data_IF_117997543831
#
_entry.id   IF_117997543831
#
_cell.length_a   1.000
_cell.length_b   1.000
_cell.length_c   1.000
_cell.angle_alpha   90.00
_cell.angle_beta   90.00
_cell.angle_gamma   90.00
#
_symmetry.space_group_name_H-M   'P 1'
#
loop_
_entity.id
_entity.type
_entity.pdbx_description
1 polymer ?
#
# COMPACT_ATOMS: atom_id res chain seq x y z
N UNK A 1 -13.59 -6.61 -11.40
CA UNK A 1 -12.52 -6.61 -10.88
C UNK A 1 -11.85 -5.92 -9.57
N UNK A 2 -10.88 -6.36 -9.00
CA UNK A 2 -11.25 -6.06 -7.37
C UNK A 2 -9.60 -4.45 -7.86
N UNK A 3 -10.02 -3.36 -7.01
CA UNK A 3 -9.36 -1.80 -7.22
C UNK A 3 -8.45 -2.07 -5.97
N UNK A 4 -6.76 -1.91 -7.00
CA UNK A 4 -5.54 -1.75 -6.28
C UNK A 4 -5.96 -0.44 -4.88
N UNK A 5 -6.87 0.33 -5.18
CA UNK A 5 -6.96 1.19 -3.67
C UNK A 5 -7.47 0.34 -2.60
N UNK A 6 -7.77 -1.04 -2.76
CA UNK A 6 -8.53 -1.73 -1.69
C UNK A 6 -7.59 -2.61 -1.66
N UNK A 7 -7.16 -3.21 -2.52
CA UNK A 7 -6.12 -4.60 -2.22
C UNK A 7 -5.14 -4.73 -1.84
N UNK A 8 -4.20 -3.35 -2.44
CA UNK A 8 -2.81 -3.20 -2.01
C UNK A 8 -2.53 -3.36 -0.50
N UNK A 9 -3.31 -2.39 -0.22
CA UNK A 9 -3.76 -2.17 1.46
C UNK A 9 -3.82 -3.56 2.25
N UNK A 10 -5.05 -3.84 1.91
CA UNK A 10 -5.53 -5.09 2.50
C UNK A 10 -4.51 -6.42 2.04
N UNK A 11 -3.26 -6.54 1.51
CA UNK A 11 -2.17 -7.07 1.36
C UNK A 11 -1.35 -6.83 2.15
N UNK A 12 -1.41 -5.43 2.25
CA UNK A 12 0.42 -5.24 3.31
C UNK A 12 -0.50 -5.29 5.00
N UNK A 13 -2.03 -5.53 5.06
CA UNK A 13 -2.03 -5.22 6.51
C UNK A 13 -2.62 -4.18 6.69
N UNK A 14 -3.47 -2.90 5.80
CA UNK A 14 -3.56 -1.96 6.31
C UNK A 14 -5.16 -1.99 5.67
N UNK A 15 -6.16 -1.91 6.79
CA UNK A 15 -7.42 -1.58 6.28
C UNK A 15 -8.03 -0.11 6.10
N UNK A 16 -8.63 -0.13 5.20
CA UNK A 16 -9.31 1.57 4.46
C UNK A 16 -9.89 1.77 5.78
N UNK A 17 -10.60 1.21 6.41
CA UNK A 17 -11.50 2.06 7.64
C UNK A 17 -11.01 1.07 8.80
N UNK A 18 -11.32 1.71 10.25
CA UNK A 18 -11.51 0.84 10.83
C UNK A 18 -12.11 1.53 12.08
N UNK A 19 -12.97 0.88 12.79
CA UNK A 19 -13.43 1.31 13.92
C UNK A 19 -12.77 2.39 15.12
N UNK A 20 -12.63 3.43 15.31
CA UNK A 20 -12.13 4.34 16.30
C UNK A 20 -11.22 5.07 15.49
N UNK A 21 -11.12 4.58 14.32
CA UNK A 21 -9.66 5.55 13.78
C UNK A 21 -10.46 6.21 12.28
N UNK A 22 -11.46 5.26 11.55
CA UNK A 22 -11.43 6.08 10.31
C UNK A 22 -13.27 5.46 9.63
N UNK A 23 -14.07 5.99 9.53
CA UNK A 23 -15.40 5.97 9.29
C UNK A 23 -15.47 5.62 7.94
N UNK A 24 -14.54 6.68 7.25
CA UNK A 24 -14.94 7.00 5.72
C UNK A 24 -13.23 6.65 4.82
N UNK A 25 -13.41 6.36 3.81
CA UNK A 25 -11.91 6.38 3.36
C UNK A 25 -12.02 7.16 1.48
N UNK A 26 -11.29 7.82 1.54
CA UNK A 26 -11.40 8.43 -0.03
C UNK A 26 -9.91 7.85 -1.03
N UNK A 27 -10.19 7.83 -2.36
CA UNK A 27 -9.13 7.48 -3.05
C UNK A 27 -9.52 8.49 -4.33
N UNK A 28 -7.92 9.27 -4.39
CA UNK A 28 -7.56 10.44 -5.16
C UNK A 28 -6.49 9.72 -6.25
N UNK A 29 -6.37 10.63 -7.43
CA UNK A 29 -5.57 10.41 -8.34
C UNK A 29 -4.48 11.65 -7.93
N UNK A 30 -3.28 10.84 -7.65
CA UNK A 30 -1.94 12.17 -7.19
C UNK A 30 -1.24 12.32 -8.94
N UNK A 31 -1.94 11.90 -9.72
CA UNK A 31 -1.20 12.33 -11.38
C UNK A 31 -0.88 13.91 -11.60
N UNK A 32 -1.86 14.39 -11.59
CA UNK A 32 -1.96 15.89 -11.20
C UNK A 32 -1.75 16.43 -10.17
N UNK A 33 -0.61 17.25 -9.37
CA UNK A 33 -1.08 17.71 -8.38
C UNK A 33 -1.10 19.75 -8.55
N UNK A 34 -1.01 20.19 -10.01
CA UNK A 34 -0.96 21.67 -10.12
C UNK A 34 -1.78 21.86 -9.23
N UNK A 35 -2.35 23.78 -9.01
CA UNK A 35 -3.28 24.28 -8.87
C UNK A 35 -4.76 24.25 -9.67
N UNK A 36 -4.15 23.78 -11.37
CA UNK A 36 -5.64 23.55 -12.38
C UNK A 36 -5.70 22.48 -11.92
N UNK A 37 -5.44 21.46 -11.23
CA UNK A 37 -5.81 19.90 -11.01
C UNK A 37 -7.24 19.78 -10.66
N UNK A 38 -7.91 20.47 -9.99
CA UNK A 38 -9.20 20.91 -9.56
C UNK A 38 -9.39 19.89 -8.34
N UNK A 39 -7.97 19.47 -8.19
CA UNK A 39 -8.22 18.62 -6.27
C UNK A 39 -8.14 19.18 -4.88
N UNK A 40 -9.16 19.21 -4.77
CA UNK A 40 -9.31 19.70 -3.02
C UNK A 40 -8.72 19.30 -1.87
N UNK A 41 -6.63 19.39 -2.16
CA UNK A 41 -6.18 19.30 -1.12
C UNK A 41 -7.06 19.59 0.32
N UNK A 42 -7.58 20.97 0.35
CA UNK A 42 -7.92 21.42 1.74
C UNK A 42 -8.92 20.44 2.51
N UNK A 43 -10.00 20.47 1.45
CA UNK A 43 -11.16 19.10 2.11
C UNK A 43 -9.93 17.84 2.32
N UNK A 44 -9.24 17.61 1.80
CA UNK A 44 -8.83 15.64 1.88
C UNK A 44 -8.13 16.30 3.03
N UNK A 45 -7.01 17.10 3.40
CA UNK A 45 -6.53 16.99 4.40
C UNK A 45 -7.28 16.50 5.79
N UNK A 46 -8.57 16.85 6.17
CA UNK A 46 -9.15 16.57 7.31
C UNK A 46 -10.25 15.49 7.02
N UNK A 47 -9.75 14.33 6.27
CA UNK A 47 -10.59 13.40 5.92
C UNK A 47 -9.58 12.09 6.95
N UNK A 48 -10.35 11.09 7.04
CA UNK A 48 -9.74 10.24 7.86
C UNK A 48 -8.47 9.63 7.09
N UNK A 49 -9.01 8.66 6.27
CA UNK A 49 -8.43 7.77 5.39
C UNK A 49 -8.40 8.44 4.13
N UNK A 50 -7.00 8.89 3.71
CA UNK A 50 -7.05 8.97 2.02
C UNK A 50 -6.03 7.51 1.24
N UNK A 51 -6.37 7.11 0.07
CA UNK A 51 -6.09 6.36 -0.48
C UNK A 51 -5.50 6.71 -1.84
N UNK A 52 -3.88 7.50 -2.10
CA UNK A 52 -3.63 8.34 -3.11
C UNK A 52 -3.12 7.02 -4.31
N UNK A 53 -3.88 7.08 -4.91
CA UNK A 53 -3.01 6.04 -6.78
C UNK A 53 -2.40 7.31 -7.57
N UNK A 54 -1.36 6.80 -8.59
CA UNK A 54 -0.46 7.53 -9.28
C UNK A 54 0.46 8.66 -8.20
N UNK A 55 0.70 8.53 -7.30
CA UNK A 55 1.09 9.73 -6.82
C UNK A 55 2.35 9.63 -6.22
N UNK A 56 2.83 8.49 -6.46
CA UNK A 56 4.53 8.60 -6.19
C UNK A 56 5.29 9.97 -6.56
N UNK A 57 5.51 9.66 -7.89
CA UNK A 57 6.01 11.09 -8.46
C UNK A 57 5.90 12.33 -7.96
N UNK A 58 4.42 12.44 -7.12
CA UNK A 58 4.21 14.09 -6.67
C UNK A 58 4.37 13.65 -5.27
N UNK A 59 4.34 12.85 -5.02
CA UNK A 59 4.38 12.04 -2.87
C UNK A 59 5.20 13.84 -2.07
N UNK A 60 5.99 14.77 -2.99
CA UNK A 60 6.45 15.53 -1.88
C UNK A 60 5.85 16.63 -1.97
N UNK A 61 4.55 17.05 -3.37
CA UNK A 61 4.21 18.40 -3.48
C UNK A 61 2.70 17.48 -2.55
N UNK A 62 1.64 16.47 -2.92
CA UNK A 62 1.21 15.60 -2.13
C UNK A 62 0.92 16.25 -0.48
N UNK A 63 1.98 15.45 -0.09
CA UNK A 63 2.64 15.77 1.41
C UNK A 63 2.66 17.13 2.01
N UNK A 64 3.33 18.30 0.61
CA UNK A 64 3.21 19.42 1.47
C UNK A 64 2.23 20.83 1.53
N UNK A 65 0.98 20.03 0.59
CA UNK A 65 -0.47 20.26 0.27
C UNK A 65 -1.16 20.19 1.43
N UNK A 66 -1.31 18.91 2.17
CA UNK A 66 -1.81 17.87 3.37
C UNK A 66 -1.15 18.99 4.51
N UNK A 67 -0.12 18.90 4.23
CA UNK A 67 0.36 19.73 5.44
C UNK A 67 0.12 20.76 5.74
N UNK A 68 0.64 22.01 4.46
CA UNK A 68 -0.21 23.43 4.69
C UNK A 68 -1.55 23.37 5.03
N UNK A 69 -2.66 22.29 4.80
CA UNK A 69 -4.13 22.47 4.57
C UNK A 69 -4.33 21.86 6.45
N UNK A 70 -3.19 21.68 6.89
CA UNK A 70 -3.12 21.35 8.68
C UNK A 70 -3.49 19.63 8.76
N UNK A 71 -3.02 18.90 7.98
CA UNK A 71 -2.72 17.49 8.61
C UNK A 71 -1.24 17.45 9.45
N UNK A 72 -1.59 16.75 10.28
CA UNK A 72 0.31 16.45 11.10
C UNK A 72 0.90 16.21 10.15
N UNK A 73 2.25 16.08 10.41
CA UNK A 73 3.48 15.63 10.10
C UNK A 73 3.30 14.46 10.42
N UNK A 74 3.10 14.18 11.66
CA UNK A 74 3.35 12.61 11.90
C UNK A 74 2.51 11.58 11.52
N UNK A 75 1.25 12.01 10.89
CA UNK A 75 0.39 10.79 10.31
C UNK A 75 1.12 10.33 9.49
N UNK A 76 0.40 8.99 9.95
CA UNK A 76 1.09 7.37 9.43
C UNK A 76 0.85 7.66 7.67
N UNK A 77 2.23 7.08 7.00
CA UNK A 77 1.81 6.69 5.88
C UNK A 77 2.10 5.40 5.55
N UNK A 78 2.03 4.95 4.38
CA UNK A 78 2.12 3.37 3.81
C UNK A 78 2.15 3.57 2.62
N UNK A 79 3.31 3.48 1.93
CA UNK A 79 3.18 2.85 0.14
C UNK A 79 3.70 1.52 -0.13
N UNK A 80 2.45 1.16 -0.82
CA UNK A 80 2.33 -0.32 -1.39
C UNK A 80 2.99 -0.34 -2.73
N UNK A 81 4.08 -0.69 -3.27
CA UNK A 81 4.41 -0.90 -4.57
C UNK A 81 3.98 -2.65 -4.60
N UNK A 82 3.53 -2.57 -5.82
CA UNK A 82 3.25 -4.23 -6.57
C UNK A 82 2.62 -4.79 -5.46
N UNK A 83 1.32 -4.51 -4.89
CA UNK A 83 0.27 -5.40 -4.06
C UNK A 83 -0.02 -6.12 -4.85
N UNK A 84 -0.49 -7.17 -3.74
CA UNK A 84 -0.78 -8.50 -3.96
C UNK A 84 0.16 -9.65 -5.07
N UNK A 85 0.94 -8.56 -4.94
CA UNK A 85 2.18 -10.19 -5.87
C UNK A 85 3.60 -10.23 -5.46
N UNK A 86 3.97 -11.24 -5.71
CA UNK A 86 5.37 -11.72 -5.03
C UNK A 86 6.44 -10.84 -4.99
N UNK A 87 6.38 -9.20 -5.60
CA UNK A 87 7.04 -8.17 -6.02
C UNK A 87 6.81 -7.49 -4.54
N UNK A 88 5.55 -7.50 -3.85
CA UNK A 88 5.65 -6.45 -2.70
C UNK A 88 6.53 -5.88 -2.04
N UNK A 89 6.30 -4.83 -2.12
CA UNK A 89 7.59 -3.67 -1.31
C UNK A 89 6.50 -2.64 -0.66
N UNK A 90 6.92 -2.75 0.45
CA UNK A 90 6.12 -1.77 1.86
C UNK A 90 7.18 -0.68 2.39
N UNK A 91 6.79 0.51 2.21
CA UNK A 91 7.28 1.58 2.90
C UNK A 91 6.86 2.48 3.73
N UNK A 92 6.82 2.24 5.00
CA UNK A 92 6.52 3.21 6.06
C UNK A 92 7.21 4.50 6.30
N UNK A 93 6.20 5.65 7.09
CA UNK A 93 7.03 6.18 6.92
C UNK A 93 5.41 7.53 7.64
N UNK A 94 6.20 8.77 8.07
CA UNK A 94 4.95 9.71 8.17
C UNK A 94 4.88 10.56 7.13
N UNK A 95 3.77 11.81 7.23
CA UNK A 95 3.48 12.30 6.31
C UNK A 95 4.15 13.73 5.58
N UNK A 96 4.99 13.81 6.90
CA UNK A 96 6.65 14.65 6.79
C UNK A 96 7.53 14.10 6.08
N UNK A 97 7.71 12.95 6.41
CA UNK A 97 8.71 11.91 5.90
C UNK A 97 8.70 10.78 4.68
N UNK A 98 7.50 10.83 4.20
CA UNK A 98 7.29 9.73 3.14
C UNK A 98 8.24 10.04 1.59
N UNK A 99 8.17 11.39 1.62
CA UNK A 99 8.90 11.48 0.42
C UNK A 99 10.51 11.22 0.21
N UNK A 100 11.01 11.63 1.31
CA UNK A 100 12.33 10.83 1.65
C UNK A 100 12.56 9.11 1.92
N UNK A 101 11.77 9.13 2.60
CA UNK A 101 11.75 7.57 2.82
C UNK A 101 11.44 6.35 2.20
N UNK A 102 10.76 7.08 0.37
CA UNK A 102 10.65 6.26 -0.99
C UNK A 102 11.47 6.32 -1.65
N UNK A 103 12.33 7.98 -1.19
CA UNK A 103 13.76 7.79 -2.40
C UNK A 103 14.76 7.00 -1.94
N UNK A 104 15.07 6.47 -0.43
CA UNK A 104 15.86 5.76 0.16
C UNK A 104 15.34 4.51 0.03
N UNK A 105 14.29 4.23 -0.54
CA UNK A 105 13.69 2.72 -0.67
C UNK A 105 13.72 2.24 -2.02
N UNK A 106 14.10 3.13 -2.81
CA UNK A 106 13.83 3.56 -4.65
C UNK A 106 12.72 2.66 -5.03
N UNK A 107 11.66 3.23 -4.07
CA UNK A 107 9.82 2.80 -4.22
C UNK A 107 9.90 3.85 -5.44
N UNK A 108 9.37 3.11 -6.73
CA UNK A 108 8.88 3.72 -7.97
C UNK A 108 7.39 3.41 -8.22
N UNK A 109 6.65 3.60 -9.14
CA UNK A 109 5.58 3.06 -9.82
C UNK A 109 5.45 1.47 -10.23
N UNK A 110 4.51 1.25 -10.13
CA UNK A 110 3.03 1.25 -9.49
C UNK A 110 3.31 1.38 -8.24
N UNK A 111 2.63 2.21 -7.74
CA UNK A 111 2.44 2.19 -5.92
C UNK A 111 1.09 2.64 -5.74
N UNK A 112 0.49 2.21 -4.16
CA UNK A 112 -0.75 2.66 -3.35
C UNK A 112 -0.21 3.16 -2.23
N UNK A 113 -0.60 4.79 -1.91
CA UNK A 113 -0.27 5.24 -0.84
C UNK A 113 -1.65 5.40 0.18
N UNK A 114 -1.50 5.20 1.21
CA UNK A 114 -2.40 5.08 2.30
C UNK A 114 -2.05 6.22 3.23
N UNK A 115 -2.46 7.19 3.73
CA UNK A 115 -2.28 8.38 4.64
C UNK A 115 -3.53 8.37 5.63
N UNK A 116 -3.38 8.27 6.97
CA UNK A 116 -3.93 8.05 8.34
C UNK A 116 -3.71 7.24 9.14
N UNK A 117 -4.70 7.34 10.39
CA UNK A 117 -4.24 6.50 11.02
C UNK A 117 -4.24 5.05 11.00
N UNK A 118 -4.87 4.43 10.62
CA UNK A 118 -5.09 2.92 9.87
C UNK A 118 -3.94 2.72 9.45
N UNK A 119 -3.27 3.51 8.89
CA UNK A 119 -1.44 3.12 7.99
C UNK A 119 -0.84 2.54 9.34
N UNK A 120 -1.14 2.85 10.48
CA UNK A 120 -0.25 2.32 11.51
C UNK A 120 -0.39 1.33 12.12
N UNK A 121 -1.66 -0.15 11.45
CA UNK A 121 -1.70 -1.17 11.43
C UNK A 121 -0.80 -2.39 10.94
N UNK A 122 -0.04 -1.55 10.16
CA UNK A 122 0.49 -2.23 9.29
C UNK A 122 1.47 -3.34 10.19
N UNK A 123 1.97 -3.25 11.50
CA UNK A 123 3.15 -3.54 12.33
C UNK A 123 2.45 -4.63 12.35
N UNK A 124 1.03 -4.60 13.22
CA UNK A 124 0.11 -5.98 13.76
C UNK A 124 -0.70 -6.81 12.79
N UNK A 125 -1.10 -6.61 11.60
CA UNK A 125 -2.29 -7.04 10.85
C UNK A 125 -1.20 -7.45 9.26
N UNK A 126 0.08 -7.40 9.02
CA UNK A 126 0.47 -7.67 8.17
C UNK A 126 0.50 -9.10 8.50
N UNK A 127 -0.06 -9.70 7.43
CA UNK A 127 -0.26 -11.27 7.17
C UNK A 127 0.73 -11.49 5.85
N UNK A 128 0.53 -10.79 4.90
CA UNK A 128 1.22 -11.52 3.44
C UNK A 128 3.17 -11.15 3.39
N UNK A 129 3.73 -12.18 3.48
CA UNK A 129 5.07 -11.69 3.36
C UNK A 129 5.25 -12.31 2.05
N UNK A 130 5.76 -11.75 0.93
CA UNK A 130 6.02 -12.34 -0.54
C UNK A 130 7.20 -12.79 -0.34
N UNK A 131 7.11 -14.12 -0.99
CA UNK A 131 7.99 -14.88 -1.02
C UNK A 131 9.56 -14.58 -1.21
N UNK A 132 11.20 -13.83 -0.57
CA UNK A 132 12.18 -14.22 -0.50
C UNK A 132 12.56 -14.93 -1.67
N UNK A 133 13.54 -14.33 -2.27
CA UNK A 133 14.62 -15.30 -3.63
C UNK A 133 14.71 -16.78 -2.99
N UNK A 134 15.27 -16.62 -1.84
CA UNK A 134 15.32 -18.47 -0.91
C UNK A 134 14.02 -18.97 -0.78
N UNK A 135 12.91 -18.31 -0.48
CA UNK A 135 11.69 -19.36 -0.23
C UNK A 135 11.20 -20.02 -1.39
N UNK A 136 11.40 -18.55 -2.48
CA UNK A 136 11.24 -19.63 -4.15
C UNK A 136 11.66 -20.43 -4.68
N UNK A 137 13.50 -20.36 -4.34
CA UNK A 137 13.97 -21.69 -4.45
C UNK A 137 14.23 -22.77 -3.66
N UNK A 138 13.37 -22.75 -1.93
CA UNK A 138 13.27 -23.42 -1.32
C UNK A 138 12.02 -24.37 -2.15
N UNK A 139 11.06 -23.27 -2.43
CA UNK A 139 9.43 -24.05 -2.60
C UNK A 139 9.44 -24.43 -4.39
N UNK A 140 10.87 -24.08 -5.22
CA UNK A 140 10.84 -24.66 -6.09
C UNK A 140 12.13 -26.25 -6.45
N UNK A 141 12.56 -26.31 -5.26
CA UNK A 141 13.41 -27.57 -4.74
C UNK A 141 12.73 -28.16 -4.26
N UNK A 142 11.23 -28.07 -3.81
CA UNK A 142 10.30 -29.09 -2.86
C UNK A 142 10.38 -30.42 -3.91
N UNK A 143 10.49 -31.47 -3.84
CA UNK A 143 9.85 -32.95 -4.70
C UNK A 143 9.09 -32.62 -4.96
N UNK A 144 8.18 -32.02 -6.14
CA UNK A 144 6.92 -32.50 -6.85
C UNK A 144 6.41 -34.21 -6.32
N UNK A 145 4.87 -33.64 -5.54
CA UNK A 145 4.42 -35.10 -5.01
C UNK A 145 4.34 -35.79 -6.13
N UNK A 146 5.35 -37.28 -6.04
CA UNK A 146 4.85 -38.24 -6.91
C UNK A 146 3.58 -38.68 -7.43
N UNK A 147 3.08 -38.11 -8.72
CA UNK A 147 2.18 -38.79 -8.81
C UNK A 147 1.53 -40.18 -8.54
N UNK A 148 0.89 -40.61 -8.10
CA UNK A 148 0.82 -42.02 -7.78
C UNK A 148 0.69 -43.12 -9.03
N UNK A 149 1.43 -43.79 -9.08
CA UNK A 149 1.53 -44.45 -10.25
C UNK A 149 -0.02 -45.64 -10.24
N UNK A 150 -0.67 -45.00 -10.75
CA UNK A 150 -2.02 -45.77 -11.02
C UNK A 150 -2.63 -46.86 -9.88
N UNK A 151 -3.67 -45.64 -9.53
CA UNK A 151 -4.61 -46.35 -8.51
C UNK A 151 -5.27 -48.16 -9.05
N UNK A 152 -4.99 -49.16 -8.67
CA UNK A 152 -6.07 -50.36 -9.25
C UNK A 152 -7.30 -49.89 -9.19
N UNK A 153 -7.45 -50.78 -10.70
CA UNK A 153 -8.40 -50.50 -11.05
C UNK A 153 -9.94 -51.54 -10.49
N UNK A 154 -10.48 -50.94 -9.66
CA UNK A 154 -11.82 -51.94 -8.99
C UNK A 154 -12.56 -52.88 -9.75
N UNK A 155 -12.03 -53.83 -9.52
CA UNK A 155 -12.99 -54.78 -10.67
C UNK A 155 -14.58 -54.84 -9.72
#
# INVERSE_FOLDING_TARGET
>A
GISSAVAAPAYAGIPVTQRGMATSFTVVTGHDCSESSGTDWATLAKLPTLVVLMGVGNIEQIAARLIAAGRSTDTPVVAVRWGTTGEQQVVRATLGTIAFSLRVAKLGSPAVIVIGDVAALHDELAWFAPPTEQRQQEALSWPLYPVPEQLPAHD
#
